data_IF_312257788971
#
_entry.id   IF_312257788971
#
_cell.length_a   1.000
_cell.length_b   1.000
_cell.length_c   1.000
_cell.angle_alpha   90.00
_cell.angle_beta   90.00
_cell.angle_gamma   90.00
#
_symmetry.space_group_name_H-M   'P 1'
#
loop_
_entity.id
_entity.type
_entity.pdbx_description
1 polymer ?
#
# COMPACT_ATOMS: atom_id res chain seq x y z
N UNK A 1 -13.45 6.11 -6.94
CA UNK A 1 -12.67 6.59 -5.38
C UNK A 1 -12.43 5.71 -4.26
N UNK A 2 -10.83 5.55 -4.27
CA UNK A 2 -10.53 4.60 -3.45
C UNK A 2 -10.71 4.26 -2.10
N UNK A 3 -11.38 3.45 -1.23
CA UNK A 3 -11.79 4.06 0.18
C UNK A 3 -11.29 3.13 1.44
N UNK A 4 -10.32 3.07 1.89
CA UNK A 4 -9.67 2.62 2.95
C UNK A 4 -9.50 2.76 4.06
N UNK A 5 -9.85 1.81 5.95
CA UNK A 5 -9.92 2.65 6.84
C UNK A 5 -8.63 1.63 7.66
N UNK A 6 -8.15 1.91 8.36
CA UNK A 6 -7.20 1.00 9.54
C UNK A 6 -8.06 1.29 10.58
N UNK A 7 -8.19 -0.45 10.96
CA UNK A 7 -8.96 -0.76 11.96
C UNK A 7 -8.53 -1.61 13.07
N UNK A 8 -8.45 -1.46 14.61
CA UNK A 8 -7.64 -2.32 15.40
C UNK A 8 -8.71 -2.41 16.42
N UNK A 9 -8.27 -3.76 17.22
CA UNK A 9 -9.46 -4.17 17.92
C UNK A 9 -8.67 -5.02 19.18
N UNK A 10 -8.89 -4.83 20.40
CA UNK A 10 -8.41 -5.27 21.62
C UNK A 10 -8.67 -7.31 21.07
N UNK A 11 -7.59 -7.83 21.75
CA UNK A 11 -7.91 -9.38 21.67
C UNK A 11 -8.63 -9.72 22.86
N UNK A 12 -9.42 -10.80 22.59
CA UNK A 12 -10.07 -11.28 23.26
C UNK A 12 -11.97 -10.16 23.64
N UNK A 13 -11.35 -9.17 23.86
CA UNK A 13 -13.42 -8.13 23.96
C UNK A 13 -13.18 -7.77 22.57
N UNK A 14 -12.40 -8.04 21.75
CA UNK A 14 -12.59 -7.15 20.10
C UNK A 14 -13.22 -5.96 20.01
N UNK A 15 -12.89 -5.60 21.60
CA UNK A 15 -13.47 -3.79 21.66
C UNK A 15 -12.26 -2.64 20.40
N UNK A 16 -12.99 -2.01 20.04
CA UNK A 16 -12.82 -0.82 18.78
C UNK A 16 -11.29 -0.29 19.60
N UNK A 17 -10.61 0.09 19.22
CA UNK A 17 -9.69 0.79 19.59
C UNK A 17 -9.06 2.03 18.84
N UNK A 18 -9.31 1.54 17.51
CA UNK A 18 -8.75 2.71 16.60
C UNK A 18 -9.84 2.05 15.63
N UNK A 19 -10.17 3.31 14.83
CA UNK A 19 -10.95 3.49 13.64
C UNK A 19 -10.93 4.80 12.61
N UNK A 20 -9.47 4.25 11.84
CA UNK A 20 -9.42 5.90 11.16
C UNK A 20 -9.57 5.55 9.32
N UNK A 21 -9.65 6.43 8.71
CA UNK A 21 -9.71 6.73 7.46
C UNK A 21 -8.37 6.76 7.21
N UNK A 22 -7.96 6.04 6.04
CA UNK A 22 -7.14 6.58 5.04
C UNK A 22 -7.28 7.93 4.68
N UNK A 23 -6.38 9.04 4.55
CA UNK A 23 -6.40 10.92 4.11
C UNK A 23 -4.86 10.68 3.41
N UNK A 24 -5.11 11.45 2.32
CA UNK A 24 -3.72 11.63 1.50
C UNK A 24 -3.03 11.97 2.51
N UNK A 25 -2.98 13.18 3.15
CA UNK A 25 -1.78 13.39 4.30
C UNK A 25 -1.53 13.12 5.12
N UNK A 26 -2.12 11.45 5.48
CA UNK A 26 -1.70 10.95 6.40
C UNK A 26 -0.18 10.48 6.16
N UNK A 27 0.82 10.33 7.21
CA UNK A 27 1.48 10.46 7.74
C UNK A 27 2.55 8.35 7.94
N UNK A 28 3.27 7.67 7.31
CA UNK A 28 3.64 6.50 7.98
C UNK A 28 5.12 6.41 7.45
N UNK A 29 5.48 5.72 8.64
CA UNK A 29 7.01 5.65 8.63
C UNK A 29 7.39 4.38 9.50
N UNK A 30 8.63 3.55 8.95
CA UNK A 30 9.05 2.40 9.63
C UNK A 30 9.89 2.63 10.66
N UNK A 31 9.44 2.96 12.01
CA UNK A 31 10.18 3.68 13.16
C UNK A 31 11.27 2.65 13.39
N UNK A 32 11.22 1.75 12.97
CA UNK A 32 12.49 0.27 13.49
C UNK A 32 12.26 -1.00 12.61
N UNK A 33 12.94 -1.98 12.38
CA UNK A 33 12.43 -3.43 11.82
C UNK A 33 11.26 -4.06 12.50
N UNK A 34 10.68 -3.86 13.76
CA UNK A 34 9.24 -4.12 14.34
C UNK A 34 8.20 -3.42 14.58
N UNK A 35 8.46 -1.85 14.58
CA UNK A 35 7.57 -1.19 14.42
C UNK A 35 7.25 0.38 13.51
N UNK A 36 6.03 0.55 13.30
CA UNK A 36 5.01 0.92 12.61
C UNK A 36 4.75 2.32 13.14
N UNK A 37 5.24 4.04 12.58
CA UNK A 37 4.66 4.92 13.07
C UNK A 37 3.80 4.99 12.33
N UNK A 38 3.00 6.10 12.74
CA UNK A 38 1.49 6.42 11.64
C UNK A 38 0.84 7.52 12.44
N UNK A 39 0.19 8.65 11.43
CA UNK A 39 -1.25 9.47 12.01
C UNK A 39 -1.98 8.69 12.20
N UNK A 40 -3.02 8.90 12.68
CA UNK A 40 -4.45 8.07 12.83
C UNK A 40 -5.61 9.43 13.35
N UNK A 41 -6.53 9.46 13.01
CA UNK A 41 -7.87 10.05 13.73
C UNK A 41 -8.12 9.26 14.82
N UNK A 42 -7.81 9.84 16.60
CA UNK A 42 -8.68 9.51 17.31
C UNK A 42 -9.73 9.07 17.36
N UNK A 43 -10.64 8.38 18.14
CA UNK A 43 -11.35 7.73 18.46
C UNK A 43 -12.25 8.73 19.18
N UNK A 44 -11.94 9.29 20.25
CA UNK A 44 -12.74 10.09 20.89
C UNK A 44 -12.53 11.22 20.51
N UNK A 45 -11.71 12.17 20.29
CA UNK A 45 -11.70 13.36 20.20
C UNK A 45 -11.59 13.95 18.91
N UNK A 46 -11.47 13.28 17.63
CA UNK A 46 -11.72 12.99 16.21
C UNK A 46 -10.08 14.05 15.73
N UNK A 47 -8.92 14.41 16.96
CA UNK A 47 -8.18 14.83 17.06
C UNK A 47 -7.15 13.73 15.64
N UNK A 48 -6.17 14.38 15.43
CA UNK A 48 -5.21 13.74 14.52
C UNK A 48 -4.14 13.48 15.49
N UNK A 49 -4.00 12.10 15.73
CA UNK A 49 -2.64 11.91 16.78
C UNK A 49 -1.50 10.96 16.03
N UNK A 50 -0.27 11.08 16.93
CA UNK A 50 0.58 10.34 15.98
C UNK A 50 0.29 8.85 16.96
N UNK A 51 0.55 7.51 16.29
CA UNK A 51 0.39 6.18 16.76
C UNK A 51 1.41 4.96 16.41
N UNK A 52 2.19 4.28 17.19
CA UNK A 52 3.11 3.59 17.14
C UNK A 52 2.27 2.32 17.28
N UNK A 53 2.07 1.25 16.48
CA UNK A 53 2.13 0.05 16.24
C UNK A 53 3.57 -0.82 16.31
N UNK A 54 3.63 -2.26 17.28
CA UNK A 54 5.05 -2.72 17.22
C UNK A 54 4.12 -4.34 17.09
N UNK A 55 5.03 -4.84 15.79
CA UNK A 55 4.19 -6.23 15.56
C UNK A 55 5.68 -6.91 15.20
N UNK A 56 5.74 -8.70 15.01
CA UNK A 56 6.62 -9.08 13.72
C UNK A 56 7.89 -8.22 13.03
N UNK A 57 8.77 -8.72 12.57
CA UNK A 57 9.31 -8.38 11.41
C UNK A 57 8.79 -7.94 10.22
N UNK A 58 8.39 -8.95 10.02
CA UNK A 58 7.64 -9.16 8.45
C UNK A 58 6.02 -8.77 8.45
N UNK A 59 5.07 -9.04 9.70
CA UNK A 59 3.86 -8.20 9.76
C UNK A 59 4.18 -6.60 9.45
N UNK A 60 4.91 -6.40 10.30
CA UNK A 60 5.61 -4.68 10.65
C UNK A 60 5.67 -4.18 8.92
N UNK A 61 6.25 -4.99 8.21
CA UNK A 61 6.57 -4.57 6.64
C UNK A 61 5.29 -4.89 5.90
N UNK A 62 4.11 -6.06 5.91
CA UNK A 62 3.21 -6.33 5.52
C UNK A 62 1.99 -5.06 5.29
N UNK A 63 2.37 -4.54 6.79
CA UNK A 63 1.62 -3.34 7.34
C UNK A 63 1.96 -2.16 6.35
N UNK A 64 3.25 -1.89 6.63
CA UNK A 64 3.87 -0.99 5.83
C UNK A 64 3.33 -0.61 4.21
N UNK A 65 3.73 -1.95 3.86
CA UNK A 65 3.82 -1.79 2.16
C UNK A 65 2.10 -1.90 2.08
N UNK A 66 1.10 -2.70 2.59
CA UNK A 66 -0.36 -2.57 2.52
C UNK A 66 -0.79 -0.99 2.28
N UNK A 67 -0.47 -0.32 3.73
CA UNK A 67 -0.61 1.28 3.82
C UNK A 67 -0.05 2.10 2.72
N UNK A 68 1.17 2.26 2.38
CA UNK A 68 2.07 2.62 1.21
C UNK A 68 0.82 2.87 0.19
N UNK A 69 1.21 1.82 -0.63
CA UNK A 69 0.66 1.59 -1.78
C UNK A 69 -1.21 2.30 -1.62
N UNK A 70 -1.99 2.17 -0.86
CA UNK A 70 -3.00 2.34 -0.79
C UNK A 70 -3.13 4.12 -0.90
N UNK A 71 -2.33 4.37 -0.04
CA UNK A 71 -2.07 6.25 0.20
C UNK A 71 -0.97 6.73 -1.11
N UNK A 72 -0.38 5.90 -1.91
CA UNK A 72 -0.13 6.24 -3.25
C UNK A 72 -1.40 6.35 -4.31
N UNK A 73 -2.29 4.91 -4.09
CA UNK A 73 -3.06 5.01 -5.06
C UNK A 73 -4.21 6.21 -4.79
N UNK A 74 -4.29 6.59 -3.68
CA UNK A 74 -5.23 7.59 -2.96
C UNK A 74 -4.79 8.62 -3.39
N UNK A 75 -3.61 9.37 -3.37
CA UNK A 75 -3.26 10.60 -4.09
C UNK A 75 -2.85 10.65 -5.88
N UNK A 76 -2.50 9.46 -6.46
CA UNK A 76 -3.33 9.32 -7.32
C UNK A 76 -4.39 9.89 -8.44
N UNK A 77 -5.60 9.39 -7.52
CA UNK A 77 -6.90 9.95 -7.90
C UNK A 77 -7.05 11.37 -7.35
N UNK A 78 -6.02 12.14 -5.77
CA UNK A 78 -6.52 13.47 -6.06
C UNK A 78 -5.94 14.06 -7.12
N UNK A 79 -5.17 13.59 -7.84
CA UNK A 79 -3.96 14.70 -9.12
C UNK A 79 -4.47 14.39 -10.18
N UNK A 80 -5.54 13.34 -10.63
CA UNK A 80 -6.66 12.64 -11.95
C UNK A 80 -7.75 13.54 -11.60
N UNK A 81 -8.81 14.23 -10.53
CA UNK A 81 -9.63 15.13 -10.80
C UNK A 81 -9.12 16.53 -11.55
N UNK A 82 -9.44 16.65 -13.04
CA UNK A 82 -9.48 17.30 -13.81
C UNK A 82 -10.60 18.77 -13.61
N UNK A 83 -10.49 19.53 -13.32
CA UNK A 83 -11.57 20.89 -13.40
C UNK A 83 -12.36 20.76 -14.61
N UNK A 84 -13.63 19.74 -14.49
CA UNK A 84 -15.04 19.74 -15.15
C UNK A 84 -15.34 20.83 -15.34
N UNK A 85 -14.50 22.06 -16.40
CA UNK A 85 -14.84 22.95 -16.99
C UNK A 85 -14.24 23.15 -18.62
N UNK A 86 -14.40 22.25 -19.25
CA UNK A 86 -14.14 22.13 -20.75
C UNK A 86 -14.81 21.45 -21.30
N UNK A 87 -16.04 21.68 -22.37
CA UNK A 87 -16.44 21.41 -23.40
C UNK A 87 -16.35 20.54 -24.21
N UNK A 88 -17.44 19.36 -24.49
CA UNK A 88 -16.69 18.63 -26.52
C UNK A 88 -16.11 19.30 -27.35
N UNK A 89 -15.30 17.48 -27.16
CA UNK A 89 -14.63 17.38 -28.96
C UNK A 89 -14.88 16.08 -28.61
N UNK A 90 -15.16 15.18 -29.67
CA UNK A 90 -15.41 13.67 -29.88
C UNK A 90 -14.05 13.95 -30.41
N UNK A 91 -13.23 12.30 -30.51
CA UNK A 91 -11.91 11.81 -31.29
C UNK A 91 -11.82 10.21 -31.23
N UNK A 92 -12.47 9.64 -31.75
CA UNK A 92 -12.36 8.27 -31.73
C UNK A 92 -11.44 8.32 -32.55
N UNK A 93 -10.18 7.48 -32.01
CA UNK A 93 -9.61 6.76 -32.92
C UNK A 93 -8.53 5.77 -31.85
N UNK A 94 -9.18 4.26 -32.45
CA UNK A 94 -8.91 3.50 -31.72
C UNK A 94 -7.20 2.84 -32.10
N UNK A 95 -6.35 2.70 -30.99
CA UNK A 95 -5.41 1.67 -31.23
C UNK A 95 -5.40 0.72 -29.93
N UNK A 96 -4.80 -0.53 -30.28
CA UNK A 96 -5.01 -1.63 -29.91
C UNK A 96 -3.58 -1.86 -28.23
N UNK A 97 -4.03 -3.34 -27.50
CA UNK A 97 -3.26 -2.94 -26.27
C UNK A 97 -1.65 -3.62 -26.55
N UNK A 98 -0.76 -2.80 -25.40
CA UNK A 98 0.13 -2.68 -25.03
C UNK A 98 0.46 -4.28 -24.43
N UNK A 99 1.34 -5.01 -24.92
CA UNK A 99 1.61 -6.35 -24.03
C UNK A 99 2.77 -6.31 -23.85
N UNK A 100 2.73 -5.96 -22.27
CA UNK A 100 3.93 -5.52 -21.58
C UNK A 100 4.79 -7.17 -21.07
N UNK A 101 5.42 -7.28 -22.07
CA UNK A 101 6.13 -8.46 -22.01
C UNK A 101 7.76 -8.41 -21.24
N UNK A 102 7.52 -8.74 -19.97
CA UNK A 102 8.58 -8.44 -18.75
C UNK A 102 8.73 -9.55 -18.08
N UNK A 103 10.53 -10.34 -19.07
CA UNK A 103 11.14 -11.05 -18.48
C UNK A 103 11.18 -11.01 -17.21
N UNK A 104 10.78 -12.15 -15.88
CA UNK A 104 11.44 -12.36 -14.80
C UNK A 104 12.59 -13.60 -15.31
N UNK A 105 13.87 -13.42 -15.13
CA UNK A 105 14.64 -14.74 -15.30
C UNK A 105 14.43 -15.09 -13.98
N UNK A 106 13.77 -16.40 -14.21
CA UNK A 106 13.94 -17.58 -12.99
C UNK A 106 14.82 -18.70 -13.53
N UNK A 107 16.03 -18.71 -12.81
CA UNK A 107 17.01 -19.84 -13.08
C UNK A 107 16.82 -20.65 -11.89
N UNK A 108 15.99 -21.25 -11.29
CA UNK A 108 16.29 -23.02 -10.26
C UNK A 108 16.57 -23.65 -11.71
N UNK A 109 17.46 -24.31 -11.80
CA UNK A 109 17.58 -25.56 -12.08
C UNK A 109 19.01 -26.80 -11.34
N UNK A 110 19.01 -26.84 -10.70
CA UNK A 110 19.49 -28.77 -10.80
C UNK A 110 20.80 -29.22 -11.11
N UNK A 111 21.86 -29.64 -10.61
CA UNK A 111 22.76 -30.41 -10.62
C UNK A 111 22.41 -31.81 -12.00
N UNK A 112 23.32 -32.04 -12.79
CA UNK A 112 24.28 -33.66 -11.66
C UNK A 112 25.73 -34.04 -12.82
N UNK A 113 26.60 -34.37 -11.89
CA UNK A 113 27.42 -35.36 -11.60
C UNK A 113 28.38 -35.34 -13.38
N UNK A 114 29.73 -35.28 -13.59
CA UNK A 114 30.65 -36.76 -13.39
C UNK A 114 32.04 -35.89 -14.12
N UNK A 115 33.14 -36.71 -13.47
CA UNK A 115 34.17 -37.06 -13.99
C UNK A 115 35.41 -36.77 -14.86
N UNK A 116 36.64 -36.47 -14.28
CA UNK A 116 38.17 -37.04 -15.21
C UNK A 116 38.50 -36.12 -15.54
N UNK A 117 39.97 -35.81 -15.22
CA UNK A 117 41.20 -36.67 -16.00
C UNK A 117 42.02 -35.01 -16.15
N UNK A 118 43.14 -35.26 -15.33
CA UNK A 118 44.80 -35.17 -15.98
C UNK A 118 45.97 -35.10 -14.45
#
# INVERSE_FOLDING_TARGET
MLQSRLIMRNQGSLRLILNTRLWEQMVIKRANRKSLCFTATDQEDHSVQVFLTRAGSKDTEDLYAAIHHRLVALRSFAEQEPDANQADAESEIAFQPFNCDSDDEDDEKINPVSSSGS
#
